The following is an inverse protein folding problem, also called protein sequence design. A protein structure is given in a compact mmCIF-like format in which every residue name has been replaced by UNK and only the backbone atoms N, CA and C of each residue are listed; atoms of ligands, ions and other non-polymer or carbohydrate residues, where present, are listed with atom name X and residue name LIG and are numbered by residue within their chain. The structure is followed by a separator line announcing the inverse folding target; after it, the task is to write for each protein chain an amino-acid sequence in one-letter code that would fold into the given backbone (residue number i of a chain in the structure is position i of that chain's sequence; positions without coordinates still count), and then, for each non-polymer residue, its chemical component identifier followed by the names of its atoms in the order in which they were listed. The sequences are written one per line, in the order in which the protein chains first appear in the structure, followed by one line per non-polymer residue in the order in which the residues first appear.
data_IF_863481233540
#
_entry.id   IF_863481233540
#
_cell.length_a   1.000
_cell.length_b   1.000
_cell.length_c   1.000
_cell.angle_alpha   90.00
_cell.angle_beta   90.00
_cell.angle_gamma   90.00
#
_symmetry.space_group_name_H-M   'P 1'
#
loop_
_entity.id
_entity.type
_entity.pdbx_description
1 polymer ?
#
# COMPACT_ATOMS: atom_id res chain seq x y z
N UNK A 1 -20.95 12.71 -17.38
CA UNK A 1 -20.95 11.44 -16.91
C UNK A 1 -21.61 11.07 -15.38
N UNK A 2 -22.20 10.38 -15.22
CA UNK A 2 -22.44 9.92 -14.29
C UNK A 2 -21.66 9.76 -12.77
N UNK A 3 -22.01 10.53 -12.02
CA UNK A 3 -20.83 10.36 -10.66
C UNK A 3 -20.76 9.05 -10.62
N UNK A 4 -19.49 8.40 -10.24
CA UNK A 4 -19.75 6.59 -9.91
C UNK A 4 -19.91 7.17 -8.02
N UNK A 5 -20.64 5.59 -7.57
CA UNK A 5 -21.32 5.72 -6.30
C UNK A 5 -19.74 5.34 -5.16
N UNK A 6 -19.88 6.12 -4.38
CA UNK A 6 -19.02 5.92 -3.27
C UNK A 6 -18.60 4.81 -2.89
N UNK A 7 -17.56 4.03 -2.86
CA UNK A 7 -17.00 2.98 -2.21
C UNK A 7 -17.18 3.12 -0.44
N UNK A 8 -16.13 4.65 -0.22
CA UNK A 8 -16.46 4.80 1.16
C UNK A 8 -17.21 5.37 1.78
N UNK A 9 -18.42 5.06 2.14
CA UNK A 9 -19.39 5.34 2.98
C UNK A 9 -18.87 5.64 4.55
N UNK A 10 -19.83 6.53 5.03
CA UNK A 10 -19.11 7.09 6.35
C UNK A 10 -19.90 5.85 7.69
N UNK A 11 -20.20 4.69 7.04
CA UNK A 11 -20.50 3.30 7.68
C UNK A 11 -19.38 2.29 7.28
N UNK A 12 -18.53 2.34 6.01
CA UNK A 12 -17.88 1.37 6.00
C UNK A 12 -16.24 2.45 6.82
N UNK A 13 -16.29 3.46 6.51
CA UNK A 13 -15.26 3.91 7.26
C UNK A 13 -14.95 4.13 8.68
N UNK A 14 -16.31 3.86 9.32
CA UNK A 14 -16.39 3.88 10.94
C UNK A 14 -16.26 2.10 11.15
N UNK A 15 -16.37 1.52 10.45
CA UNK A 15 -15.94 -0.44 10.21
C UNK A 15 -14.77 -0.47 10.43
N UNK A 16 -13.95 0.80 9.07
CA UNK A 16 -12.37 0.27 9.13
C UNK A 16 -11.81 1.25 10.44
N UNK A 17 -12.14 2.20 11.12
CA UNK A 17 -11.31 3.07 11.83
C UNK A 17 -11.69 2.38 13.04
N UNK A 18 -12.62 1.27 13.79
CA UNK A 18 -12.76 0.33 14.15
C UNK A 18 -13.08 -1.01 14.23
N UNK A 19 -11.82 -1.54 12.94
CA UNK A 19 -11.03 -2.93 12.89
C UNK A 19 -10.55 -3.34 14.08
N UNK A 20 -11.22 -4.16 15.19
CA UNK A 20 -9.99 -4.90 16.13
C UNK A 20 -8.62 -4.91 15.37
N UNK A 21 -7.71 -4.94 16.41
CA UNK A 21 -6.34 -4.97 15.92
C UNK A 21 -5.58 -4.83 14.67
N UNK A 22 -6.44 -3.87 14.13
CA UNK A 22 -5.33 -2.62 13.35
C UNK A 22 -4.94 -1.75 13.92
N UNK A 23 -3.57 -1.86 13.55
CA UNK A 23 -2.62 -0.85 13.63
C UNK A 23 -2.46 0.30 13.91
N UNK A 24 -2.51 1.15 14.71
CA UNK A 24 -2.64 2.58 14.62
C UNK A 24 -2.39 3.42 13.45
N UNK A 25 -2.78 4.37 13.35
CA UNK A 25 -2.44 5.36 12.60
C UNK A 25 -1.70 4.34 11.18
N UNK A 26 -2.73 3.51 10.60
CA UNK A 26 -2.34 2.81 9.15
C UNK A 26 -4.00 2.66 8.44
N UNK A 27 -4.90 3.00 9.14
CA UNK A 27 -6.15 2.92 8.55
C UNK A 27 -6.79 3.69 7.10
N UNK A 28 -6.15 4.68 7.15
CA UNK A 28 -6.00 5.58 5.99
C UNK A 28 -4.88 5.62 4.97
N UNK A 29 -3.67 4.81 5.25
CA UNK A 29 -3.06 4.39 3.87
C UNK A 29 -3.35 3.18 3.29
N UNK A 30 -3.83 2.17 3.97
CA UNK A 30 -4.21 0.86 3.54
C UNK A 30 -5.65 1.29 2.77
N UNK A 31 -6.51 1.97 3.11
CA UNK A 31 -7.56 2.50 2.52
C UNK A 31 -7.66 3.06 1.08
N UNK A 32 -6.14 4.42 1.26
CA UNK A 32 -6.22 5.07 0.25
C UNK A 32 -5.11 3.69 -0.74
N UNK A 33 -4.15 3.06 -0.71
CA UNK A 33 -3.61 2.00 -1.27
C UNK A 33 -4.76 0.79 -1.78
N UNK A 34 -5.75 0.56 -1.31
CA UNK A 34 -6.47 -0.50 -2.13
C UNK A 34 -7.63 0.35 -2.77
N UNK A 35 -7.52 1.92 -2.50
CA UNK A 35 -8.90 2.30 -3.00
C UNK A 35 -8.45 2.47 -4.85
N UNK A 36 -6.85 3.13 -4.46
CA UNK A 36 -6.07 3.23 -5.99
C UNK A 36 -5.92 2.07 -6.64
N UNK A 37 -6.03 0.85 -6.02
CA UNK A 37 -5.19 -0.52 -6.51
C UNK A 37 -7.11 -0.75 -7.54
N UNK A 38 -8.08 -0.55 -6.99
CA UNK A 38 -9.52 -0.42 -7.42
C UNK A 38 -9.81 0.63 -8.62
N UNK A 39 -8.60 1.59 -8.69
CA UNK A 39 -8.55 2.36 -9.73
C UNK A 39 -9.97 3.67 -8.97
N UNK A 40 -9.92 3.46 -8.17
CA UNK A 40 -10.88 5.14 -7.25
C UNK A 40 -10.22 6.36 -6.53
N UNK A 41 -9.48 7.10 -7.69
CA UNK A 41 -8.40 7.93 -7.17
C UNK A 41 -9.30 9.11 -6.48
N UNK A 42 -10.71 9.21 -6.92
CA UNK A 42 -11.52 10.71 -6.83
C UNK A 42 -11.99 10.13 -5.08
N UNK A 43 -11.87 9.24 -4.57
CA UNK A 43 -12.13 8.82 -3.28
C UNK A 43 -11.16 8.91 -2.21
N UNK A 44 -10.00 9.16 -2.63
CA UNK A 44 -8.41 9.53 -1.99
C UNK A 44 -9.14 10.77 -1.02
N UNK A 45 -9.05 12.43 -1.77
CA UNK A 45 -9.39 13.41 -0.90
C UNK A 45 -10.18 13.10 0.51
N UNK A 46 -11.17 12.53 0.29
CA UNK A 46 -11.76 12.12 1.42
C UNK A 46 -10.96 11.17 2.29
N UNK A 47 -11.07 10.36 2.18
CA UNK A 47 -9.62 9.46 2.87
C UNK A 47 -8.61 10.58 3.79
N UNK A 48 -7.82 11.51 3.34
CA UNK A 48 -7.31 12.34 3.56
C UNK A 48 -8.01 13.30 4.55
N UNK A 49 -9.01 13.97 4.19
CA UNK A 49 -9.64 15.19 5.25
C UNK A 49 -9.98 14.10 6.08
N UNK A 50 -10.58 12.89 6.55
CA UNK A 50 -10.86 12.41 7.85
C UNK A 50 -9.54 11.52 8.70
N UNK A 51 -8.65 10.98 8.13
CA UNK A 51 -7.38 11.39 8.37
C UNK A 51 -6.52 12.37 9.84
N UNK A 52 -6.94 13.65 8.50
CA UNK A 52 -6.16 15.03 9.47
C UNK A 52 -7.22 15.57 10.15
N UNK A 53 -8.64 15.03 10.28
CA UNK A 53 -9.73 15.33 11.20
C UNK A 53 -10.05 16.69 10.87
N UNK A 54 -10.33 16.78 9.70
CA UNK A 54 -11.82 17.76 8.52
C UNK A 54 -12.86 16.85 8.64
N UNK A 55 -12.76 15.69 8.65
CA UNK A 55 -14.10 15.23 7.82
C UNK A 55 -15.21 14.97 9.07
N UNK A 56 -16.60 14.55 8.89
CA UNK A 56 -17.74 14.79 9.61
C UNK A 56 -18.16 13.83 10.81
N UNK A 57 -17.49 13.06 10.89
CA UNK A 57 -17.23 12.49 12.06
C UNK A 57 -15.99 12.22 12.74
N UNK A 58 -15.85 13.62 13.66
CA UNK A 58 -14.83 13.26 14.41
C UNK A 58 -15.09 12.35 15.60
N UNK A 59 -14.90 11.31 15.62
CA UNK A 59 -14.63 10.29 17.12
C UNK A 59 -13.75 10.92 17.97
N UNK A 60 -14.13 11.24 19.24
CA UNK A 60 -13.17 11.89 20.50
C UNK A 60 -11.87 11.82 20.79
N UNK A 61 -11.14 11.37 19.70
CA UNK A 61 -9.90 12.03 19.59
C UNK A 61 -9.70 12.96 18.87
N UNK A 62 -9.48 14.52 19.18
CA UNK A 62 -9.45 15.54 19.17
C UNK A 62 -8.99 15.70 17.36
N UNK A 63 -9.20 16.75 17.50
CA UNK A 63 -8.03 17.14 15.60
C UNK A 63 -6.95 16.69 15.55
N UNK A 64 -5.71 16.46 15.22
CA UNK A 64 -4.58 15.94 14.92
C UNK A 64 -3.85 17.16 15.06
N UNK A 65 -2.73 17.45 15.86
CA UNK A 65 -1.92 18.25 15.65
C UNK A 65 -1.16 18.77 14.02
N UNK A 66 -0.75 19.97 13.81
CA UNK A 66 -0.83 20.18 12.91
C UNK A 66 1.22 18.75 12.29
N UNK A 67 1.90 18.71 13.19
CA UNK A 67 3.02 18.00 12.48
C UNK A 67 2.39 16.32 12.48
N UNK A 68 1.60 16.16 13.42
CA UNK A 68 0.43 14.43 13.01
C UNK A 68 -0.01 14.66 11.69
N UNK A 69 -0.66 16.22 11.09
CA UNK A 69 -1.11 16.15 10.06
C UNK A 69 -0.14 15.65 8.66
N UNK A 70 0.73 16.49 8.60
CA UNK A 70 2.21 16.21 7.79
C UNK A 70 2.67 15.00 7.96
N UNK A 71 2.78 14.17 8.94
CA UNK A 71 2.91 12.96 9.45
C UNK A 71 2.04 12.07 8.60
N UNK A 72 0.89 12.29 8.72
CA UNK A 72 -0.44 11.42 7.86
C UNK A 72 -0.01 11.48 6.36
N UNK A 73 -0.42 12.79 6.01
CA UNK A 73 0.49 13.45 4.02
C UNK A 73 1.37 12.73 3.70
N UNK A 74 2.61 12.97 4.47
CA UNK A 74 3.93 12.05 3.78
C UNK A 74 3.71 10.59 4.25
N UNK A 75 3.09 10.00 5.10
CA UNK A 75 2.74 7.83 5.02
C UNK A 75 2.14 8.18 4.16
N UNK A 76 0.56 8.76 3.38
CA UNK A 76 -0.12 8.58 2.31
C UNK A 76 0.41 8.63 1.13
N UNK A 77 1.21 9.68 0.74
CA UNK A 77 2.11 9.83 -0.23
C UNK A 77 3.11 8.33 -0.85
N UNK A 78 3.73 8.07 0.66
CA UNK A 78 4.63 7.25 0.22
C UNK A 78 4.19 5.68 0.10
N UNK A 79 2.91 5.71 1.08
CA UNK A 79 2.25 4.18 0.44
C UNK A 79 1.69 4.06 -1.25
N UNK A 80 1.56 5.49 -1.74
CA UNK A 80 1.05 5.41 -2.71
C UNK A 80 1.97 5.12 -3.76
N UNK A 81 2.98 5.77 -3.15
CA UNK A 81 4.47 5.64 -4.08
C UNK A 81 4.95 4.24 -4.43
N UNK A 82 4.92 3.65 -2.60
CA UNK A 82 5.28 2.10 -2.69
C UNK A 82 3.98 1.16 -3.50
N UNK A 83 2.95 1.49 -3.09
CA UNK A 83 1.88 0.65 -4.15
C UNK A 83 2.03 0.59 -5.51
N UNK A 84 2.87 1.01 -6.38
CA UNK A 84 2.91 1.22 -7.96
C UNK A 84 3.96 0.29 -7.88
N UNK A 85 5.04 -0.45 -7.19
CA UNK A 85 5.72 -1.47 -7.49
C UNK A 85 5.19 -2.99 -8.14
N UNK A 86 3.53 -3.00 -7.81
CA UNK A 86 2.89 -4.01 -7.78
C UNK A 86 1.01 -3.52 -8.45
N UNK A 87 0.75 -2.55 -7.94
CA UNK A 87 -0.62 -1.89 -8.36
C UNK A 87 -0.38 -1.01 -9.86
N UNK A 88 0.87 -0.82 -10.02
CA UNK A 88 1.10 -0.20 -11.66
C UNK A 88 1.09 1.67 -11.20
N UNK A 89 2.40 2.16 -11.69
CA UNK A 89 2.49 3.66 -11.69
C UNK A 89 1.74 4.87 -12.42
N UNK A 90 0.25 4.11 -13.21
CA UNK A 90 -0.77 4.40 -13.95
C UNK A 90 -1.56 4.93 -12.74
N UNK A 91 -1.90 4.08 -12.22
CA UNK A 91 -3.10 4.05 -10.59
C UNK A 91 -2.46 5.18 -9.57
N UNK A 92 -0.96 4.33 -9.31
CA UNK A 92 -0.34 5.55 -8.59
C UNK A 92 -0.42 7.15 -8.60
N UNK A 93 -0.04 7.48 -9.84
CA UNK A 93 0.07 8.63 -10.56
C UNK A 93 -1.57 9.50 -10.25
N UNK A 94 -2.31 8.61 -10.82
CA UNK A 94 -3.87 8.99 -10.97
C UNK A 94 -4.13 9.19 -9.42
N UNK A 95 -4.06 8.42 -8.27
CA UNK A 95 -4.13 8.49 -6.84
C UNK A 95 -3.37 9.96 -6.44
N UNK A 96 -2.12 10.05 -6.44
CA UNK A 96 -1.32 10.98 -5.73
C UNK A 96 -1.78 12.54 -6.86
N UNK A 97 -1.96 12.46 -7.64
CA UNK A 97 -2.52 13.39 -8.14
C UNK A 97 -4.17 14.32 -7.23
N UNK A 98 -4.64 13.14 -7.69
CA UNK A 98 -6.35 13.28 -6.48
C UNK A 98 -6.03 13.72 -5.38
N UNK A 99 -4.76 13.04 -4.35
CA UNK A 99 -4.86 13.62 -3.22
C UNK A 99 -4.06 15.01 -3.20
N UNK A 100 -3.13 15.14 -3.97
CA UNK A 100 -2.68 16.82 -3.98
C UNK A 100 -3.62 16.93 -4.27
N UNK A 101 -5.04 17.66 -4.98
CA UNK A 101 -6.06 18.62 -5.08
C UNK A 101 -6.83 18.69 -3.84
N UNK A 102 -6.51 18.19 -2.60
CA UNK A 102 -7.14 18.50 -1.55
C UNK A 102 -6.15 18.75 -0.39
N UNK A 103 -4.41 18.18 -0.69
CA UNK A 103 -3.71 18.70 -0.06
C UNK A 103 -3.07 20.22 0.38
N UNK A 104 -3.14 20.62 1.81
CA UNK A 104 -2.96 21.70 1.60
C UNK A 104 -1.27 22.51 1.75
N UNK A 105 -0.76 23.26 0.92
CA UNK A 105 0.21 23.63 0.68
C UNK A 105 1.47 23.27 1.65
N UNK A 106 1.13 23.96 2.91
CA UNK A 106 2.32 23.43 3.78
C UNK A 106 2.05 21.75 4.45
N UNK A 107 1.46 20.80 3.87
CA UNK A 107 1.56 19.58 3.98
C UNK A 107 1.82 18.90 2.62
N UNK A 108 2.40 20.12 1.54
CA UNK A 108 3.18 19.43 0.37
C UNK A 108 4.74 19.05 0.83
N UNK A 109 5.34 18.91 0.30
CA UNK A 109 6.97 18.40 0.46
C UNK A 109 7.49 19.08 -1.16
N UNK A 110 8.22 20.04 -1.20
CA UNK A 110 8.82 20.46 -2.72
C UNK A 110 9.91 19.58 -3.03
N UNK A 111 9.51 19.11 -4.79
CA UNK A 111 10.58 18.37 -4.99
C UNK A 111 11.81 18.80 -5.11
N UNK A 112 12.89 17.96 -5.25
CA UNK A 112 14.05 18.21 -4.79
C UNK A 112 14.76 18.64 -3.35
N UNK A 113 14.14 19.08 -2.65
CA UNK A 113 14.40 19.08 -0.99
C UNK A 113 14.97 17.65 -0.17
N UNK A 114 16.21 17.95 0.72
CA UNK A 114 16.47 17.01 1.42
C UNK A 114 15.78 16.27 2.21
N UNK A 115 14.30 16.09 2.15
CA UNK A 115 13.10 15.46 2.25
C UNK A 115 13.13 14.91 1.78
N UNK A 116 13.27 14.11 0.40
CA UNK A 116 13.14 12.96 -0.39
C UNK A 116 13.93 12.31 -0.48
N UNK A 117 14.02 11.03 0.20
CA UNK A 117 14.90 9.70 0.02
C UNK A 117 15.31 9.25 -1.19
N UNK A 118 14.14 9.31 -2.34
CA UNK A 118 14.36 9.23 -3.31
C UNK A 118 14.86 9.54 -4.10
N UNK A 119 15.27 11.05 -3.68
CA UNK A 119 15.69 11.64 -4.43
C UNK A 119 17.56 11.70 -4.28
N UNK A 120 17.70 11.47 -2.91
CA UNK A 120 19.13 10.86 -2.71
C UNK A 120 19.42 9.62 -2.28
N UNK A 121 18.77 8.75 -3.29
CA UNK A 121 18.90 7.24 -3.55
C UNK A 121 19.42 7.41 -4.91
N UNK A 122 19.18 8.56 -5.75
CA UNK A 122 19.53 8.54 -7.04
C UNK A 122 20.35 9.82 -7.20
N UNK A 123 20.85 10.79 -6.70
CA UNK A 123 21.63 11.65 -6.96
C UNK A 123 22.78 11.08 -5.82
N UNK A 124 22.77 11.21 -4.76
CA UNK A 124 23.82 11.61 -3.59
C UNK A 124 24.61 10.13 -3.23
N UNK A 125 23.39 8.82 -3.26
CA UNK A 125 23.99 7.58 -2.58
C UNK A 125 24.12 6.84 -4.03
N UNK A 126 25.42 6.16 -3.40
CA UNK A 126 25.93 5.07 -4.40
C UNK A 126 24.98 3.63 -4.96
N UNK A 127 24.91 3.39 -6.08
CA UNK A 127 23.52 2.85 -6.52
C UNK A 127 23.81 1.01 -6.14
N UNK A 128 24.76 0.81 -5.36
CA UNK A 128 25.26 -0.63 -4.66
C UNK A 128 25.16 -0.35 -3.65
N UNK A 129 25.00 0.43 -2.73
CA UNK A 129 24.06 0.54 -1.50
C UNK A 129 23.00 0.53 -1.28
N UNK A 130 22.08 1.03 -2.76
CA UNK A 130 21.12 1.21 -2.50
C UNK A 130 20.70 -0.39 -2.91
N UNK A 131 20.88 -0.77 -3.75
CA UNK A 131 20.81 -2.38 -4.12
C UNK A 131 21.09 -3.23 -3.06
N UNK A 132 22.25 -3.03 -2.37
CA UNK A 132 22.45 -3.85 -0.93
C UNK A 132 21.00 -3.80 -0.19
N UNK A 133 20.77 -2.49 0.38
CA UNK A 133 19.31 -1.85 1.06
C UNK A 133 18.46 -2.95 0.43
N UNK A 134 18.19 -2.72 -0.62
CA UNK A 134 17.00 -3.75 -1.22
C UNK A 134 17.26 -5.16 -0.99
N UNK A 135 18.17 -5.81 -1.33
CA UNK A 135 18.45 -7.24 -1.07
C UNK A 135 17.99 -7.70 0.13
N UNK A 136 18.69 -7.06 1.60
CA UNK A 136 18.33 -7.27 2.80
C UNK A 136 17.03 -7.04 2.76
N UNK A 137 16.16 -5.85 2.76
CA UNK A 137 15.02 -6.21 2.62
C UNK A 137 14.43 -6.96 2.48
N UNK A 138 14.51 -7.47 0.82
CA UNK A 138 13.88 -8.75 0.04
C UNK A 138 14.07 -10.25 0.82
N UNK A 139 14.99 -10.21 1.48
CA UNK A 139 15.31 -11.08 2.31
C UNK A 139 14.85 -11.03 3.37
N UNK A 140 14.88 -10.03 4.48
CA UNK A 140 13.65 -9.74 5.17
C UNK A 140 12.53 -10.28 5.57
N UNK A 141 11.87 -10.24 4.30
CA UNK A 141 10.52 -10.40 3.71
C UNK A 141 10.34 -11.70 3.37
N UNK A 142 11.16 -12.02 2.44
CA UNK A 142 10.96 -13.62 2.41
C UNK A 142 11.90 -15.15 3.37
N UNK A 143 12.69 -14.47 4.05
CA UNK A 143 13.12 -15.14 4.86
C UNK A 143 14.10 -16.04 4.19
N UNK A 144 13.89 -17.50 4.69
CA UNK A 144 14.76 -19.00 4.02
C UNK A 144 14.63 -19.02 2.67
N UNK A 145 13.09 -18.81 2.22
CA UNK A 145 12.84 -18.90 0.71
C UNK A 145 13.48 -17.82 -0.32
N UNK A 146 14.40 -16.65 0.52
CA UNK A 146 14.34 -15.69 -0.33
C UNK A 146 15.43 -15.83 -1.59
N UNK A 147 16.11 -16.77 -1.23
CA UNK A 147 17.13 -16.86 -2.49
C UNK A 147 16.70 -18.48 -3.52
N UNK A 148 15.34 -18.79 -3.41
CA UNK A 148 15.08 -19.76 -4.50
C UNK A 148 13.72 -18.94 -4.64
N UNK A 149 13.43 -17.82 -4.44
CA UNK A 149 11.76 -16.88 -5.36
C UNK A 149 12.78 -16.02 -6.40
N UNK A 150 14.50 -15.20 -5.74
CA UNK A 150 14.75 -14.58 -6.63
C UNK A 150 15.27 -15.48 -7.82
N UNK A 151 16.29 -16.43 -7.60
CA UNK A 151 16.44 -17.61 -8.40
C UNK A 151 15.41 -18.07 -9.59
N UNK A 152 14.24 -18.29 -9.06
CA UNK A 152 13.07 -18.84 -9.49
C UNK A 152 12.98 -17.54 -11.19
N UNK A 153 13.07 -16.02 -10.68
CA UNK A 153 12.61 -14.77 -11.37
C UNK A 153 13.97 -14.92 -12.37
N UNK A 154 15.27 -14.69 -11.62
CA UNK A 154 16.18 -15.11 -12.53
C UNK A 154 16.23 -15.57 -14.03
N UNK A 155 15.43 -17.22 -13.80
CA UNK A 155 15.57 -18.26 -14.49
C UNK A 155 13.97 -18.52 -15.00
N UNK A 156 13.38 -17.48 -15.04
CA UNK A 156 12.15 -17.18 -15.58
C UNK A 156 11.98 -17.23 -17.03
N UNK A 157 13.12 -17.46 -17.87
CA UNK A 157 13.53 -17.03 -19.51
C UNK A 157 13.29 -16.00 -19.90
N UNK A 158 13.13 -14.78 -19.02
CA UNK A 158 13.22 -13.43 -19.18
C UNK A 158 14.15 -12.86 -18.00
N UNK A 159 15.73 -13.05 -18.16
CA UNK A 159 16.71 -12.98 -16.99
C UNK A 159 16.07 -11.46 -16.44
N UNK A 160 15.62 -10.24 -17.04
CA UNK A 160 15.08 -9.07 -16.41
C UNK A 160 14.45 -9.23 -15.61
N UNK A 161 13.26 -10.30 -15.47
CA UNK A 161 12.89 -10.17 -14.27
C UNK A 161 13.17 -10.15 -12.78
N UNK A 162 14.00 -10.91 -12.64
CA UNK A 162 15.07 -10.78 -11.17
C UNK A 162 15.81 -9.46 -11.21
N UNK A 163 16.62 -8.51 -12.66
CA UNK A 163 16.92 -7.46 -12.61
C UNK A 163 15.46 -6.29 -12.15
N UNK A 164 14.61 -6.26 -12.67
CA UNK A 164 13.39 -5.32 -12.54
C UNK A 164 13.02 -5.55 -10.67
N UNK A 165 13.41 -7.11 -10.34
CA UNK A 165 12.36 -7.14 -9.18
C UNK A 165 13.80 -6.40 -8.03
N UNK A 166 15.10 -6.42 -8.54
CA UNK A 166 16.14 -6.06 -7.93
C UNK A 166 16.50 -4.29 -7.25
N UNK A 167 15.53 -3.79 -8.95
CA UNK A 167 15.58 -2.63 -9.00
C UNK A 167 14.59 -1.62 -7.90
N UNK A 168 13.20 -2.47 -8.37
CA UNK A 168 12.21 -2.97 -7.21
C UNK A 168 12.26 -2.61 -5.83
N UNK A 169 13.12 -3.55 -5.47
CA UNK A 169 13.09 -4.17 -4.19
C UNK A 169 14.13 -2.46 -3.05
N UNK A 170 15.38 -2.67 -4.13
CA UNK A 170 16.38 -1.48 -3.78
C UNK A 170 15.38 0.29 -3.75
N UNK A 171 14.77 0.35 -5.13
CA UNK A 171 14.72 2.01 -5.08
C UNK A 171 13.17 2.34 -4.54
N UNK A 172 12.08 1.32 -5.01
CA UNK A 172 11.17 1.53 -4.02
C UNK A 172 10.85 1.18 -3.31
N UNK A 173 11.16 0.16 -2.69
CA UNK A 173 10.44 -0.55 -1.45
C UNK A 173 11.33 -0.48 0.23
N UNK A 174 12.26 -0.86 -0.41
CA UNK A 174 13.54 -1.03 1.11
C UNK A 174 13.79 0.10 1.65
N UNK A 175 13.17 1.68 1.01
CA UNK A 175 13.43 3.04 2.20
C UNK A 175 12.27 2.50 3.24
N UNK A 176 12.78 2.79 4.68
CA UNK A 176 11.80 2.53 5.38
C UNK A 176 11.59 3.97 6.81
N UNK A 177 12.08 5.00 5.96
CA UNK A 177 12.14 5.80 7.24
C UNK A 177 10.68 6.84 7.78
N UNK A 178 9.60 6.36 6.47
CA UNK A 178 8.53 6.77 6.68
C UNK A 178 7.13 5.64 6.78
N UNK A 179 7.41 4.68 6.37
CA UNK A 179 7.04 3.27 6.23
C UNK A 179 7.47 2.30 7.17
N UNK A 180 7.84 1.55 7.92
CA UNK A 180 8.47 0.66 8.62
C UNK A 180 8.14 -0.83 7.75
N UNK A 181 8.99 -1.55 7.73
CA UNK A 181 9.05 -2.99 6.94
C UNK A 181 7.59 -3.58 7.25
N UNK A 182 7.09 -3.83 8.39
CA UNK A 182 5.60 -4.57 8.24
C UNK A 182 4.87 -3.28 7.65
N UNK A 183 4.96 -2.07 7.85
CA UNK A 183 3.67 -1.38 7.20
C UNK A 183 3.85 -1.30 5.74
N UNK A 184 5.08 -0.92 5.10
CA UNK A 184 5.24 -1.80 3.65
C UNK A 184 4.85 -2.87 3.09
N UNK A 185 4.92 -4.37 4.11
CA UNK A 185 4.00 -4.93 3.56
C UNK A 185 2.71 -5.04 4.01
N UNK A 186 1.62 -4.09 4.58
CA UNK A 186 0.77 -3.89 4.67
C UNK A 186 0.47 -3.06 3.13
N UNK A 187 1.12 -2.11 2.92
CA UNK A 187 1.04 -1.44 0.90
C UNK A 187 0.73 -2.75 0.15
N UNK A 188 1.55 -3.41 0.40
CA UNK A 188 1.35 -4.65 -1.09
C UNK A 188 0.33 -5.59 -0.50
N UNK A 189 -0.05 -5.71 0.36
CA UNK A 189 -1.21 -6.79 0.97
C UNK A 189 -2.24 -5.94 -0.18
N UNK A 190 -2.21 -4.64 0.77
CA UNK A 190 -3.86 -3.75 0.15
C UNK A 190 -3.91 -3.63 -1.06
N UNK A 191 -2.53 -3.71 -2.13
CA UNK A 191 -2.65 -3.64 -3.35
C UNK A 191 -2.67 -5.14 -4.16
N UNK A 192 -2.19 -6.10 -3.23
CA UNK A 192 -1.96 -7.47 -4.40
C UNK A 192 -3.54 -7.86 -4.02
N UNK A 193 -4.37 -7.65 -2.92
CA UNK A 193 -5.79 -8.31 -2.68
C UNK A 193 -7.18 -8.00 -3.83
N UNK A 194 -7.19 -6.52 -4.16
CA UNK A 194 -7.71 -6.29 -5.18
C UNK A 194 -7.66 -6.79 -6.78
N UNK A 195 -6.28 -7.35 -6.53
CA UNK A 195 -5.70 -7.78 -8.34
C UNK A 195 -5.84 -9.01 -8.24
N UNK A 196 -6.36 -10.41 -7.25
CA UNK A 196 -6.44 -11.47 -7.18
C UNK A 196 -4.98 -11.95 -7.52
N UNK A 197 -4.41 -11.58 -7.18
CA UNK A 197 -2.77 -12.19 -7.35
C UNK A 197 -1.74 -12.88 -5.66
N UNK A 198 -2.70 -13.90 -5.50
CA UNK A 198 -2.58 -14.89 -4.11
C UNK A 198 -0.90 -15.11 -4.30
N UNK A 199 -0.33 -16.05 -4.90
CA UNK A 199 1.13 -16.19 -5.46
C UNK A 199 2.36 -15.38 -4.63
N UNK A 200 1.59 -13.81 -5.15
CA UNK A 200 2.84 -12.61 -4.39
C UNK A 200 2.44 -12.17 -3.02
N UNK A 201 0.90 -12.24 -2.82
CA UNK A 201 0.29 -11.94 -1.63
C UNK A 201 1.09 -12.85 -0.75
N UNK A 202 0.96 -14.30 -0.75
CA UNK A 202 1.58 -14.99 0.80
C UNK A 202 2.91 -14.51 1.12
N UNK A 203 3.47 -13.95 -0.10
CA UNK A 203 4.95 -13.66 -0.08
C UNK A 203 4.85 -12.82 1.62
N UNK A 204 3.95 -11.39 1.13
CA UNK A 204 3.97 -10.29 2.05
C UNK A 204 3.40 -9.96 3.16
N UNK A 205 2.24 -10.96 3.19
CA UNK A 205 1.62 -11.80 4.23
C UNK A 205 2.67 -12.41 5.13
N UNK A 206 2.92 -13.07 4.88
CA UNK A 206 4.14 -13.78 5.72
C UNK A 206 5.58 -12.63 6.04
N UNK A 207 5.34 -11.73 4.87
CA UNK A 207 6.78 -10.54 5.06
C UNK A 207 6.11 -9.90 6.32
N UNK A 208 5.31 -9.07 6.40
CA UNK A 208 4.73 -8.45 7.54
C UNK A 208 5.00 -9.23 8.83
N UNK A 209 4.54 -10.11 8.92
CA UNK A 209 5.24 -10.68 10.46
C UNK A 209 6.60 -10.74 10.49
N UNK A 210 7.55 -11.39 9.71
CA UNK A 210 8.93 -10.82 9.74
C UNK A 210 9.01 -9.70 9.56
N UNK A 211 8.59 -8.33 9.30
CA UNK A 211 8.94 -7.16 9.47
C UNK A 211 8.58 -6.74 10.74
N UNK A 212 7.74 -7.79 11.77
CA UNK A 212 7.41 -7.23 13.33
C UNK A 212 6.22 -7.02 13.40
N UNK A 213 5.00 -7.53 12.19
CA UNK A 213 3.84 -7.36 12.48
C UNK A 213 3.16 -8.50 13.17
N UNK A 214 2.25 -8.86 14.54
CA UNK A 214 1.49 -9.79 14.78
C UNK A 214 0.54 -10.49 13.86
N UNK A 215 0.16 -11.65 13.94
CA UNK A 215 -0.77 -12.30 13.06
C UNK A 215 -2.27 -11.71 13.09
N UNK A 216 -2.82 -11.08 14.11
CA UNK A 216 -4.21 -10.35 14.25
C UNK A 216 -3.89 -9.46 13.48
N UNK A 217 -2.92 -7.95 13.26
CA UNK A 217 -2.71 -6.99 12.67
C UNK A 217 -2.52 -7.43 11.40
N UNK A 218 -1.86 -8.79 10.98
CA UNK A 218 -2.15 -8.86 9.37
C UNK A 218 -3.39 -9.44 9.09
N UNK A 219 -3.85 -10.15 9.79
CA UNK A 219 -5.11 -10.24 9.25
C UNK A 219 -6.28 -8.95 9.50
N UNK A 220 -6.06 -8.34 10.48
CA UNK A 220 -6.95 -7.06 10.56
C UNK A 220 -6.87 -6.79 9.45
N UNK A 221 -5.45 -5.88 8.69
CA UNK A 221 -5.39 -5.40 7.41
C UNK A 221 -5.95 -6.12 6.36
N UNK A 222 -6.00 -7.63 6.05
CA UNK A 222 -6.34 -8.52 5.39
C UNK A 222 -8.37 -7.97 5.23
N UNK A 223 -8.59 -7.74 6.23
CA UNK A 223 -9.79 -7.61 6.72
C UNK A 223 -10.51 -6.52 6.41
N UNK A 224 -9.48 -5.78 6.11
CA UNK A 224 -9.85 -4.08 5.74
C UNK A 224 -9.90 -4.11 4.29
N UNK A 225 -8.98 -4.57 3.55
CA UNK A 225 -8.87 -4.49 2.21
C UNK A 225 -10.14 -5.36 1.33
N UNK A 226 -10.33 -6.27 2.27
CA UNK A 226 -11.66 -7.53 1.74
C UNK A 226 -12.69 -6.67 1.93
N UNK A 227 -12.90 -6.10 3.23
CA UNK A 227 -14.09 -5.00 3.35
C UNK A 227 -14.81 -3.94 2.09
N UNK A 228 -13.33 -3.32 1.62
CA UNK A 228 -13.33 -2.03 1.19
C UNK A 228 -13.88 -3.13 -0.71
N UNK A 229 -12.75 -4.41 -1.18
CA UNK A 229 -13.14 -4.90 -1.94
C UNK A 229 -14.58 -5.31 -2.23
N UNK A 230 -15.21 -5.74 -1.33
CA UNK A 230 -16.71 -5.83 -1.25
C UNK A 230 -17.67 -4.91 -1.67
N UNK A 231 -17.31 -3.72 -0.36
CA UNK A 231 -18.08 -2.72 -0.83
C UNK A 231 -17.90 -1.91 -2.42
N UNK A 232 -17.08 -2.04 -2.95
CA UNK A 232 -16.58 -2.24 -4.37
C UNK A 232 -17.72 -2.86 -5.55
N UNK A 233 -18.18 -3.63 -5.09
CA UNK A 233 -18.88 -5.41 -5.65
C UNK A 233 -18.01 -6.26 -6.14
N UNK A 234 -16.67 -6.49 -5.84
CA UNK A 234 -15.67 -7.67 -5.62
C UNK A 234 -16.32 -8.75 -4.94
N UNK A 235 -16.76 -9.84 -5.32
CA UNK A 235 -17.28 -11.03 -4.71
C UNK A 235 -16.59 -12.30 -5.43
N UNK A 236 -16.65 -13.63 -4.99
CA UNK A 236 -15.89 -14.88 -4.78
C UNK A 236 -16.96 -15.01 -6.83
N UNK A 237 -15.52 -15.18 -7.18
CA UNK A 237 -16.22 -15.92 -9.05
C UNK A 237 -16.34 -17.41 -8.89
N UNK A 238 -16.96 -17.64 -9.64
CA UNK A 238 -17.50 -19.23 -10.04
C UNK A 238 -16.17 -19.65 -10.61
N UNK A 239 -16.16 -20.48 -10.83
CA UNK A 239 -14.63 -21.97 -11.13
C UNK A 239 -14.48 -21.70 -12.25
N UNK A 240 -15.73 -21.32 -13.13
CA UNK A 240 -16.05 -21.78 -14.59
C UNK A 240 -16.23 -19.96 -15.18
N UNK A 241 -15.94 -19.40 -13.93
CA UNK A 241 -16.37 -17.77 -14.59
C UNK A 241 -15.72 -17.65 -15.50
N UNK A 242 -15.82 -16.80 -16.52
CA UNK A 242 -14.72 -16.30 -17.85
C UNK A 242 -14.21 -15.24 -17.74
N UNK A 243 -14.94 -14.16 -16.72
CA UNK A 243 -15.04 -12.46 -16.36
C UNK A 243 -15.80 -12.40 -15.28
N UNK A 244 -15.51 -11.31 -14.53
CA UNK A 244 -16.21 -10.78 -13.30
C UNK A 244 -15.21 -10.02 -12.76
N UNK A 245 -15.97 -8.85 -11.83
CA UNK A 245 -15.38 -8.39 -10.60
C UNK A 245 -14.93 -8.78 -9.11
N UNK A 246 -14.30 -9.26 -9.41
CA UNK A 246 -14.00 -10.57 -7.79
C UNK A 246 -12.88 -11.71 -7.98
N UNK A 247 -12.67 -12.43 -6.75
CA UNK A 247 -11.44 -13.33 -6.79
C UNK A 247 -12.17 -14.53 -7.43
N UNK A 248 -10.72 -15.64 -7.97
CA UNK A 248 -10.84 -16.65 -8.38
C UNK A 248 -10.25 -17.56 -8.01
N UNK A 249 -9.68 -18.05 -6.66
CA UNK A 249 -9.45 -18.49 -5.36
C UNK A 249 -9.53 -17.94 -4.20
N UNK A 250 -9.70 -18.29 -2.94
CA UNK A 250 -10.05 -17.41 -1.50
C UNK A 250 -8.98 -16.73 -1.44
N UNK A 251 -8.99 -15.38 -1.05
CA UNK A 251 -8.02 -14.71 -0.72
C UNK A 251 -6.86 -15.34 0.48
N UNK A 252 -5.51 -15.29 0.29
CA UNK A 252 -4.80 -16.21 0.41
C UNK A 252 -4.79 -15.40 2.58
N UNK A 253 -4.63 -16.06 3.22
CA UNK A 253 -4.62 -15.72 4.73
C UNK A 253 -3.14 -16.33 5.71
N UNK A 254 -2.74 -15.62 6.32
CA UNK A 254 -1.38 -15.80 7.17
C UNK A 254 -1.59 -16.89 8.06
#
# INVERSE_FOLDING_TARGET
MTAMKPILTPTLLAAIRKQPNLPRNTWYFITATTLSALNRPEELPEVFKNAIGEGSDTTGNGVPSRDDQLRISRRLREALLKASAVGGMPKSINALMSLKSTTPEDLLDEPGTDISIRHKDIYDTAPAKVLERGQTFFEAIYGKISRRIMGQLDRSGAPDLGLLARLTYGYVLSNTDVLTPAETSFVLIASLIPQDVNPQLKGHLRGALNGGASVDEVRAVRDVVIKICEASGMKRLEEDAIGGWGWRSEVANV
#
